data_IF_258083387836
#
_entry.id   IF_258083387836
#
_cell.length_a   1.000
_cell.length_b   1.000
_cell.length_c   1.000
_cell.angle_alpha   90.00
_cell.angle_beta   90.00
_cell.angle_gamma   90.00
#
_symmetry.space_group_name_H-M   'P 1'
#
loop_
_entity.id
_entity.type
_entity.pdbx_description
1 polymer ?
#
# COMPACT_ATOMS: atom_id res chain seq x y z
N UNK A 1 -19.58 -7.38 -47.57
CA UNK A 1 -19.15 -7.01 -49.08
C UNK A 1 -18.83 -5.59 -49.03
N UNK A 2 -18.05 -5.23 -49.85
CA UNK A 2 -16.85 -3.88 -49.59
C UNK A 2 -16.85 -3.48 -51.21
N UNK A 3 -17.47 -2.28 -51.61
CA UNK A 3 -17.36 -1.75 -52.63
C UNK A 3 -16.36 -0.14 -51.97
N UNK A 4 -15.50 0.54 -53.20
CA UNK A 4 -14.39 1.38 -53.64
C UNK A 4 -15.15 2.32 -54.58
N UNK A 5 -14.91 3.12 -54.00
CA UNK A 5 -15.42 4.13 -54.87
C UNK A 5 -14.44 5.71 -54.70
N UNK A 6 -13.59 6.03 -55.42
CA UNK A 6 -12.36 6.80 -55.68
C UNK A 6 -12.12 7.78 -54.44
N UNK A 7 -11.54 6.97 -53.92
CA UNK A 7 -10.98 6.98 -52.16
C UNK A 7 -12.24 6.66 -51.01
N UNK A 8 -13.31 6.32 -51.14
CA UNK A 8 -14.54 6.26 -50.27
C UNK A 8 -14.67 4.60 -50.37
N UNK A 9 -14.96 4.00 -49.07
CA UNK A 9 -14.89 3.00 -48.81
C UNK A 9 -16.87 2.62 -48.20
N UNK A 10 -17.17 1.58 -48.44
CA UNK A 10 -18.59 1.53 -48.35
C UNK A 10 -18.44 0.23 -47.42
N UNK A 11 -18.90 -0.27 -46.01
CA UNK A 11 -18.96 -1.70 -45.27
C UNK A 11 -20.41 -1.77 -45.37
N UNK A 12 -20.44 -3.11 -46.10
CA UNK A 12 -22.47 -3.60 -45.55
C UNK A 12 -21.78 -4.54 -44.16
N UNK A 13 -22.99 -4.81 -43.48
CA UNK A 13 -23.11 -5.72 -42.27
C UNK A 13 -23.84 -7.03 -43.01
N UNK A 14 -23.54 -8.19 -42.14
CA UNK A 14 -23.66 -9.58 -42.68
C UNK A 14 -25.06 -9.94 -42.26
N UNK A 15 -25.81 -9.50 -42.27
CA UNK A 15 -27.26 -9.63 -42.24
C UNK A 15 -28.03 -8.68 -43.20
N UNK A 16 -27.29 -7.50 -43.85
CA UNK A 16 -28.18 -6.86 -44.85
C UNK A 16 -28.59 -7.29 -46.53
N UNK A 17 -29.78 -7.16 -46.22
CA UNK A 17 -30.50 -7.54 -47.67
C UNK A 17 -29.98 -7.05 -49.05
N UNK A 18 -29.81 -7.19 -49.92
CA UNK A 18 -29.19 -6.29 -51.16
C UNK A 18 -30.67 -5.50 -51.76
N UNK A 19 -31.48 -5.35 -50.77
CA UNK A 19 -32.54 -4.55 -51.17
C UNK A 19 -32.81 -3.06 -50.08
N UNK A 20 -31.41 -2.76 -49.34
CA UNK A 20 -31.21 -1.64 -48.05
C UNK A 20 -31.07 -0.59 -48.34
N UNK A 21 -31.68 0.36 -48.40
CA UNK A 21 -31.26 1.81 -48.35
C UNK A 21 -29.77 1.79 -48.64
N UNK A 22 -28.49 1.91 -49.33
CA UNK A 22 -27.30 2.11 -49.53
C UNK A 22 -27.02 3.60 -48.64
N UNK A 23 -27.99 4.31 -48.09
CA UNK A 23 -27.82 5.92 -47.39
C UNK A 23 -27.71 5.29 -46.03
N UNK A 24 -28.53 4.70 -45.46
CA UNK A 24 -28.51 4.37 -44.08
C UNK A 24 -27.10 3.40 -43.59
N UNK A 25 -26.44 3.28 -44.29
CA UNK A 25 -25.06 2.69 -43.80
C UNK A 25 -23.91 3.63 -43.90
N UNK A 26 -22.89 3.51 -43.42
CA UNK A 26 -21.87 4.32 -42.36
C UNK A 26 -20.81 4.52 -43.68
N UNK A 27 -20.32 5.59 -44.14
CA UNK A 27 -19.52 5.48 -45.23
C UNK A 27 -18.48 6.14 -44.38
N UNK A 28 -17.31 5.03 -44.37
CA UNK A 28 -16.00 5.76 -44.30
C UNK A 28 -15.39 6.13 -46.03
N UNK A 29 -14.47 7.39 -45.42
CA UNK A 29 -13.86 8.27 -46.41
C UNK A 29 -12.09 8.07 -45.67
N UNK A 30 -11.14 7.85 -47.13
CA UNK A 30 -10.04 7.33 -46.88
C UNK A 30 -9.06 8.26 -47.10
N UNK A 31 -8.79 9.26 -47.05
CA UNK A 31 -8.06 9.99 -47.96
C UNK A 31 -6.30 10.08 -47.83
N UNK A 32 -5.93 9.59 -46.63
CA UNK A 32 -4.37 9.20 -46.34
C UNK A 32 -4.29 8.07 -45.86
N UNK A 33 -2.75 7.56 -44.99
CA UNK A 33 -2.05 6.68 -44.54
C UNK A 33 -3.38 6.50 -42.85
N UNK A 34 -3.28 7.69 -42.18
CA UNK A 34 -3.89 7.48 -41.14
C UNK A 34 -5.44 7.09 -41.24
N UNK A 35 -6.09 7.76 -42.06
CA UNK A 35 -7.52 7.13 -42.38
C UNK A 35 -7.81 6.14 -42.67
N UNK A 36 -6.24 5.46 -43.68
CA UNK A 36 -6.90 3.50 -43.94
C UNK A 36 -6.44 2.88 -42.37
N UNK A 37 -5.53 3.26 -41.50
CA UNK A 37 -5.55 2.97 -40.46
C UNK A 37 -6.46 2.91 -39.45
N UNK A 38 -7.56 4.10 -39.27
CA UNK A 38 -8.87 4.30 -38.79
C UNK A 38 -9.71 3.41 -39.27
N UNK A 39 -9.86 2.96 -40.43
CA UNK A 39 -10.60 2.33 -41.36
C UNK A 39 -10.51 0.24 -40.64
N UNK A 40 -8.84 0.22 -41.05
CA UNK A 40 -8.67 -1.19 -40.71
C UNK A 40 -9.10 -0.77 -39.06
N UNK A 41 -8.68 -0.37 -38.54
CA UNK A 41 -9.16 -0.70 -36.78
C UNK A 41 -10.54 -0.46 -36.66
N UNK A 42 -11.43 -0.40 -37.32
CA UNK A 42 -12.96 -0.10 -37.28
C UNK A 42 -13.30 -1.35 -37.78
N UNK A 43 -12.85 -2.25 -38.58
CA UNK A 43 -13.27 -3.13 -39.19
C UNK A 43 -12.73 -4.03 -38.98
N UNK A 44 -11.48 -4.26 -37.93
CA UNK A 44 -10.80 -5.38 -36.83
C UNK A 44 -11.71 -5.22 -35.74
N UNK A 45 -12.17 -3.96 -35.82
CA UNK A 45 -12.95 -4.08 -33.82
C UNK A 45 -14.83 -4.44 -35.02
N UNK A 46 -14.97 -4.54 -35.98
CA UNK A 46 -16.35 -4.75 -36.23
C UNK A 46 -16.10 -6.61 -36.82
N UNK A 47 -15.15 -6.89 -36.92
CA UNK A 47 -14.88 -8.15 -37.75
C UNK A 47 -14.28 -9.13 -36.99
N UNK A 48 -13.48 -8.48 -35.96
CA UNK A 48 -12.87 -9.29 -34.48
C UNK A 48 -13.98 -9.71 -33.34
N UNK A 49 -14.98 -8.85 -33.54
CA UNK A 49 -16.25 -9.11 -32.72
C UNK A 49 -17.67 -10.13 -33.19
N UNK A 50 -17.03 -10.93 -33.58
CA UNK A 50 -17.80 -12.18 -33.63
C UNK A 50 -18.10 -12.50 -32.26
N UNK A 51 -19.11 -11.89 -31.02
CA UNK A 51 -19.38 -11.91 -30.51
C UNK A 51 -19.34 -13.15 -29.73
N UNK A 52 -19.18 -13.93 -28.92
CA UNK A 52 -19.51 -15.13 -27.98
C UNK A 52 -20.90 -14.90 -27.69
N UNK A 53 -21.69 -15.62 -28.49
CA UNK A 53 -23.12 -15.70 -27.69
C UNK A 53 -22.94 -15.99 -26.05
N UNK A 54 -23.28 -14.80 -25.56
CA UNK A 54 -24.06 -15.12 -24.07
C UNK A 54 -24.56 -16.78 -23.79
N UNK A 55 -23.94 -17.10 -23.43
CA UNK A 55 -24.19 -18.98 -23.26
C UNK A 55 -23.05 -19.94 -23.61
N UNK A 56 -22.24 -19.53 -23.87
CA UNK A 56 -21.17 -20.78 -24.41
C UNK A 56 -20.40 -20.83 -23.31
N UNK A 57 -20.22 -22.18 -22.24
CA UNK A 57 -19.19 -22.19 -21.41
C UNK A 57 -17.82 -22.71 -21.46
N UNK A 58 -16.80 -22.01 -21.15
CA UNK A 58 -15.36 -22.81 -21.18
C UNK A 58 -15.31 -24.66 -21.08
N UNK A 59 -15.27 -24.84 -22.37
CA UNK A 59 -14.80 -26.20 -21.79
C UNK A 59 -13.49 -26.46 -20.91
N UNK A 60 -13.38 -27.53 -20.04
CA UNK A 60 -12.73 -27.66 -19.12
C UNK A 60 -11.08 -28.79 -19.94
N UNK A 61 -10.03 -28.23 -19.86
CA UNK A 61 -8.63 -29.28 -20.39
C UNK A 61 -9.07 -30.58 -20.48
N UNK A 62 -8.39 -31.04 -20.95
CA UNK A 62 -9.07 -32.96 -20.68
C UNK A 62 -10.54 -33.28 -21.33
N UNK A 63 -11.50 -32.53 -20.85
CA UNK A 63 -12.79 -32.94 -21.21
C UNK A 63 -12.43 -33.44 -22.54
N UNK A 64 -13.69 -35.03 -22.82
CA UNK A 64 -13.53 -35.19 -24.15
C UNK A 64 -15.08 -34.48 -24.47
N UNK A 65 -14.88 -34.17 -25.86
CA UNK A 65 -16.45 -33.74 -26.76
C UNK A 65 -16.84 -34.34 -27.85
N UNK A 66 -17.82 -34.46 -28.27
CA UNK A 66 -18.04 -35.19 -29.64
C UNK A 66 -18.14 -33.96 -30.71
N UNK A 67 -17.22 -34.46 -32.03
CA UNK A 67 -17.02 -33.42 -32.69
C UNK A 67 -17.13 -33.74 -33.93
N UNK A 68 -17.74 -33.04 -35.32
CA UNK A 68 -17.81 -33.74 -36.73
C UNK A 68 -16.89 -32.92 -37.29
N UNK A 69 -16.07 -33.54 -38.23
CA UNK A 69 -15.64 -33.18 -38.97
C UNK A 69 -15.55 -32.63 -40.46
N UNK A 70 -15.05 -30.88 -40.03
CA UNK A 70 -15.16 -30.35 -41.52
C UNK A 70 -14.38 -30.38 -42.34
N UNK A 71 -13.74 -28.42 -42.29
CA UNK A 71 -12.48 -28.58 -43.51
C UNK A 71 -11.30 -29.37 -42.96
N UNK A 72 -10.59 -29.99 -44.10
CA UNK A 72 -9.05 -30.14 -44.04
C UNK A 72 -8.37 -28.92 -44.71
N UNK A 73 -6.89 -29.37 -43.97
CA UNK A 73 -6.06 -28.57 -44.06
C UNK A 73 -4.78 -28.83 -43.94
N UNK A 74 -3.66 -28.57 -45.28
CA UNK A 74 -2.31 -29.43 -44.86
C UNK A 74 -2.43 -29.36 -43.12
N UNK A 75 -2.23 -28.23 -42.59
CA UNK A 75 -1.90 -28.42 -41.01
C UNK A 75 -2.75 -29.29 -39.91
N UNK A 76 -4.21 -29.00 -40.18
CA UNK A 76 -5.26 -29.77 -39.50
C UNK A 76 -6.29 -29.88 -40.10
N UNK A 77 -6.83 -30.56 -39.10
CA UNK A 77 -8.70 -30.46 -39.54
C UNK A 77 -9.63 -29.86 -38.45
N UNK A 78 -10.45 -28.64 -39.21
CA UNK A 78 -11.53 -28.01 -38.38
C UNK A 78 -12.42 -29.14 -38.40
N UNK A 79 -12.93 -28.51 -36.95
CA UNK A 79 -14.13 -29.52 -36.31
C UNK A 79 -15.32 -28.68 -35.74
N UNK A 80 -16.76 -29.18 -35.87
CA UNK A 80 -17.47 -28.66 -35.17
C UNK A 80 -18.37 -29.11 -34.12
N UNK A 81 -18.42 -28.66 -32.50
CA UNK A 81 -19.38 -29.40 -31.44
C UNK A 81 -20.45 -29.45 -31.67
N UNK A 82 -21.39 -30.14 -31.06
CA UNK A 82 -22.41 -29.98 -31.05
C UNK A 82 -23.26 -28.90 -30.71
N UNK A 83 -22.42 -27.72 -30.03
CA UNK A 83 -23.10 -26.30 -29.65
C UNK A 83 -22.94 -25.56 -30.37
N UNK A 84 -22.26 -26.16 -32.16
CA UNK A 84 -21.72 -25.51 -33.27
C UNK A 84 -20.66 -24.75 -32.92
N UNK A 85 -20.03 -24.70 -32.08
CA UNK A 85 -18.63 -24.18 -31.43
C UNK A 85 -17.37 -24.75 -32.80
N UNK A 86 -16.98 -24.30 -33.24
CA UNK A 86 -15.78 -24.64 -34.03
C UNK A 86 -14.39 -24.72 -33.29
N UNK A 87 -13.65 -25.46 -33.87
CA UNK A 87 -12.67 -26.27 -33.05
C UNK A 87 -11.26 -26.59 -33.93
N UNK A 88 -10.16 -26.81 -33.75
CA UNK A 88 -9.09 -26.93 -34.84
C UNK A 88 -8.59 -28.53 -33.85
N UNK A 89 -8.26 -28.99 -34.72
CA UNK A 89 -7.59 -31.01 -34.70
C UNK A 89 -5.85 -30.57 -35.37
N UNK A 90 -4.58 -30.18 -34.80
CA UNK A 90 -3.64 -30.40 -35.60
C UNK A 90 -3.25 -31.33 -36.05
N UNK A 91 -2.35 -31.55 -37.23
CA UNK A 91 -2.54 -32.76 -37.77
C UNK A 91 -1.74 -33.90 -37.31
N UNK A 92 -1.16 -33.39 -35.95
CA UNK A 92 -0.14 -33.93 -35.12
C UNK A 92 -0.53 -35.15 -33.99
N UNK A 93 -2.07 -34.17 -33.58
CA UNK A 93 -2.80 -34.68 -32.72
C UNK A 93 -4.28 -35.18 -33.51
N UNK A 94 -4.14 -35.50 -34.80
CA UNK A 94 -4.94 -36.89 -35.64
C UNK A 94 -4.78 -37.89 -35.38
N UNK A 95 -3.59 -38.59 -35.57
CA UNK A 95 -2.54 -39.75 -34.95
C UNK A 95 -1.37 -39.23 -34.77
N UNK A 96 -0.77 -40.57 -34.21
CA UNK A 96 0.62 -40.85 -33.81
C UNK A 96 1.45 -41.45 -34.88
N UNK A 97 0.97 -41.22 -35.59
CA UNK A 97 1.76 -41.81 -36.96
C UNK A 97 2.14 -41.01 -38.08
N UNK A 98 3.33 -41.00 -38.82
CA UNK A 98 3.29 -39.83 -39.72
C UNK A 98 2.35 -39.59 -41.17
N UNK A 99 1.80 -38.87 -41.30
CA UNK A 99 0.89 -38.49 -42.35
C UNK A 99 1.03 -37.23 -43.02
N UNK A 100 1.37 -37.42 -44.09
CA UNK A 100 1.14 -36.26 -44.93
C UNK A 100 0.24 -34.95 -45.44
N UNK A 101 -1.05 -35.88 -45.19
CA UNK A 101 -1.99 -34.62 -45.30
C UNK A 101 -3.47 -35.69 -44.14
N UNK A 102 -4.48 -34.33 -43.60
CA UNK A 102 -5.27 -35.08 -42.40
C UNK A 102 -6.29 -36.21 -43.23
N UNK A 103 -6.41 -35.94 -44.68
CA UNK A 103 -7.35 -36.53 -45.42
C UNK A 103 -6.96 -38.29 -45.60
N UNK A 104 -6.39 -38.46 -45.40
CA UNK A 104 -5.46 -39.84 -44.80
C UNK A 104 -5.92 -40.73 -43.66
N UNK A 105 -6.46 -39.79 -42.97
CA UNK A 105 -6.83 -40.43 -41.62
C UNK A 105 -8.25 -40.20 -41.18
N UNK A 106 -8.63 -38.81 -41.24
CA UNK A 106 -10.26 -38.35 -41.14
C UNK A 106 -10.80 -37.81 -42.65
N UNK A 107 -12.31 -38.18 -42.76
CA UNK A 107 -12.99 -37.73 -43.67
C UNK A 107 -14.36 -36.79 -43.59
N UNK A 108 -14.30 -35.43 -44.13
CA UNK A 108 -15.55 -34.40 -43.88
C UNK A 108 -17.01 -35.26 -43.72
N UNK A 109 -17.25 -34.81 -42.43
CA UNK A 109 -18.64 -35.70 -42.00
C UNK A 109 -18.64 -36.67 -40.77
N UNK A 110 -17.28 -36.80 -40.62
CA UNK A 110 -17.15 -37.85 -39.14
C UNK A 110 -17.23 -37.92 -38.13
N UNK A 111 -17.41 -38.45 -37.32
CA UNK A 111 -18.01 -37.80 -35.84
C UNK A 111 -16.45 -38.66 -35.29
N UNK A 112 -15.80 -37.84 -33.85
CA UNK A 112 -15.18 -38.61 -33.63
C UNK A 112 -15.00 -37.83 -31.94
N UNK A 113 -14.59 -38.40 -31.23
CA UNK A 113 -14.21 -38.20 -29.71
C UNK A 113 -12.85 -37.83 -29.47
N UNK A 114 -12.93 -36.22 -29.19
CA UNK A 114 -11.87 -35.42 -28.81
C UNK A 114 -11.02 -35.10 -27.69
N UNK A 115 -10.28 -35.11 -27.15
CA UNK A 115 -10.12 -34.22 -25.85
C UNK A 115 -9.42 -32.86 -26.03
N UNK A 116 -10.10 -31.71 -25.19
CA UNK A 116 -9.60 -30.77 -25.03
C UNK A 116 -8.26 -30.58 -24.65
N UNK A 117 -7.71 -29.72 -25.53
CA UNK A 117 -6.27 -29.23 -25.35
C UNK A 117 -5.91 -28.00 -24.50
N UNK A 118 -6.61 -26.96 -25.03
CA UNK A 118 -6.92 -25.50 -24.47
C UNK A 118 -8.27 -24.88 -25.23
N UNK A 119 -8.77 -23.87 -24.48
CA UNK A 119 -9.80 -23.16 -24.72
C UNK A 119 -9.52 -21.58 -24.34
N UNK A 120 -9.50 -21.01 -25.00
CA UNK A 120 -8.83 -19.59 -24.83
C UNK A 120 -9.69 -18.54 -25.54
N UNK A 121 -9.39 -17.41 -25.57
CA UNK A 121 -10.63 -15.88 -26.95
C UNK A 121 -9.39 -16.27 -27.81
N UNK A 122 -8.26 -17.15 -28.33
CA UNK A 122 -8.08 -17.36 -29.49
C UNK A 122 -8.55 -18.31 -30.17
N UNK A 123 -9.36 -19.31 -29.74
CA UNK A 123 -10.08 -20.44 -30.23
C UNK A 123 -9.69 -21.78 -29.28
N UNK A 124 -10.41 -22.70 -29.85
CA UNK A 124 -10.33 -24.05 -29.02
C UNK A 124 -9.65 -25.09 -29.90
N UNK A 125 -8.74 -25.37 -29.04
CA UNK A 125 -7.16 -27.03 -29.95
C UNK A 125 -8.11 -28.37 -28.84
N UNK A 126 -8.43 -29.28 -29.94
CA UNK A 126 -8.58 -30.39 -29.58
C UNK A 126 -7.74 -31.53 -30.21
N UNK A 127 -7.95 -32.76 -29.56
CA UNK A 127 -7.02 -34.26 -29.97
C UNK A 127 -8.10 -35.49 -30.15
N UNK A 128 -7.47 -35.88 -31.22
CA UNK A 128 -7.80 -37.29 -30.92
C UNK A 128 -7.00 -38.40 -30.26
N UNK A 129 -5.70 -38.02 -30.45
CA UNK A 129 -4.28 -39.00 -29.66
C UNK A 129 -4.23 -39.13 -28.18
N UNK A 130 -4.65 -37.94 -28.08
CA UNK A 130 -4.50 -37.65 -26.29
C UNK A 130 -5.55 -37.96 -25.35
N UNK A 131 -5.13 -38.86 -24.37
CA UNK A 131 -6.45 -39.35 -23.23
C UNK A 131 -6.31 -38.26 -22.17
N UNK A 132 -7.76 -38.02 -21.72
CA UNK A 132 -7.60 -37.17 -20.73
C UNK A 132 -6.56 -37.61 -19.05
N UNK A 133 -6.60 -38.41 -18.71
CA UNK A 133 -5.29 -38.60 -17.80
C UNK A 133 -4.33 -38.28 -18.22
N UNK A 134 -3.74 -38.23 -19.44
CA UNK A 134 -2.23 -38.17 -20.26
C UNK A 134 -2.16 -36.47 -19.93
N UNK A 135 -3.23 -35.23 -20.21
CA UNK A 135 -3.25 -34.00 -19.64
C UNK A 135 -3.26 -33.69 -18.39
N UNK A 136 -4.10 -34.13 -17.64
CA UNK A 136 -4.07 -34.37 -16.53
C UNK A 136 -2.83 -34.35 -15.95
N UNK A 137 -2.36 -35.60 -15.69
CA UNK A 137 -0.69 -35.84 -15.16
C UNK A 137 0.50 -34.87 -15.74
N UNK A 138 0.23 -34.68 -16.44
CA UNK A 138 1.21 -33.94 -17.61
C UNK A 138 1.12 -32.26 -16.45
N UNK A 139 0.39 -31.45 -16.69
CA UNK A 139 -0.28 -30.28 -15.97
C UNK A 139 0.07 -30.35 -14.44
N UNK A 140 -0.09 -31.57 -14.00
CA UNK A 140 -0.05 -31.97 -12.39
C UNK A 140 1.55 -32.07 -12.31
N UNK A 141 2.32 -32.63 -13.26
CA UNK A 141 3.72 -32.73 -13.32
C UNK A 141 4.50 -31.23 -12.76
N UNK A 142 3.99 -30.64 -14.10
CA UNK A 142 4.33 -29.25 -14.08
C UNK A 142 4.16 -28.25 -12.72
N UNK A 143 2.73 -27.86 -12.87
CA UNK A 143 2.88 -27.26 -11.17
C UNK A 143 3.03 -27.96 -9.81
N UNK A 144 3.87 -29.26 -9.89
CA UNK A 144 4.25 -29.74 -8.71
C UNK A 144 5.73 -28.75 -8.62
N UNK A 145 6.32 -29.27 -10.17
CA UNK A 145 7.87 -28.85 -10.04
C UNK A 145 7.52 -27.05 -9.90
N UNK A 146 6.77 -26.51 -10.26
CA UNK A 146 6.76 -25.09 -10.33
C UNK A 146 6.62 -24.47 -8.75
N UNK A 147 5.56 -25.47 -7.98
CA UNK A 147 5.59 -24.96 -6.49
C UNK A 147 6.61 -25.42 -6.07
N UNK A 148 7.08 -26.32 -6.19
CA UNK A 148 8.51 -26.81 -5.93
C UNK A 148 9.99 -25.90 -5.91
N UNK A 149 9.69 -24.91 -7.17
CA UNK A 149 11.02 -23.89 -7.49
C UNK A 149 10.27 -22.82 -6.70
N UNK A 150 9.42 -22.46 -6.56
CA UNK A 150 8.41 -21.19 -5.84
C UNK A 150 8.86 -21.35 -4.59
N UNK A 151 8.61 -22.32 -3.91
CA UNK A 151 9.13 -22.27 -2.62
C UNK A 151 10.64 -22.68 -1.98
N UNK A 152 11.41 -22.86 -2.42
CA UNK A 152 12.83 -23.13 -2.58
C UNK A 152 12.91 -21.21 -2.78
N UNK A 153 12.44 -20.73 -3.71
CA UNK A 153 12.82 -18.80 -3.71
C UNK A 153 12.14 -18.71 -2.58
N UNK A 154 10.78 -18.71 -1.58
CA UNK A 154 10.82 -18.00 -0.95
C UNK A 154 11.36 -18.71 0.72
N UNK A 155 12.01 -19.50 0.35
CA UNK A 155 12.93 -19.85 1.13
C UNK A 155 14.20 -18.92 1.74
N UNK A 156 14.79 -19.48 0.30
CA UNK A 156 15.90 -18.13 0.27
C UNK A 156 15.56 -17.01 0.71
N UNK A 157 14.50 -15.91 -0.29
CA UNK A 157 14.12 -14.70 0.61
C UNK A 157 13.90 -14.79 1.77
N UNK A 158 13.37 -15.65 2.52
CA UNK A 158 13.30 -15.34 4.19
C UNK A 158 14.31 -15.30 4.94
N UNK A 159 15.11 -16.36 3.95
CA UNK A 159 16.95 -16.22 4.71
C UNK A 159 17.24 -14.91 4.97
N UNK A 160 17.51 -13.60 3.51
CA UNK A 160 17.74 -13.05 3.31
C UNK A 160 17.18 -11.96 4.01
N UNK A 161 15.57 -11.92 4.20
CA UNK A 161 15.45 -11.18 5.17
C UNK A 161 15.58 -11.07 6.48
N UNK A 162 16.12 -12.41 7.17
CA UNK A 162 16.55 -12.03 8.04
C UNK A 162 17.67 -11.66 8.69
N UNK A 163 18.32 -11.69 7.47
CA UNK A 163 19.72 -11.21 7.88
C UNK A 163 20.38 -10.24 7.48
N UNK A 164 19.06 -8.94 6.78
CA UNK A 164 18.54 -7.78 6.35
C UNK A 164 18.56 -7.09 8.05
N UNK A 165 17.53 -7.80 8.31
CA UNK A 165 16.90 -7.28 9.60
C UNK A 165 17.73 -7.54 11.03
N UNK A 166 18.89 -8.50 10.99
CA UNK A 166 19.64 -8.29 11.93
C UNK A 166 20.97 -7.11 11.48
N UNK A 167 20.89 -6.80 10.87
CA UNK A 167 21.81 -5.85 10.23
C UNK A 167 21.57 -4.65 10.94
N UNK A 168 20.39 -4.44 10.10
CA UNK A 168 19.24 -3.39 10.75
C UNK A 168 19.14 -3.12 12.10
N UNK A 169 19.05 -4.55 12.86
CA UNK A 169 19.20 -4.34 14.73
C UNK A 169 20.63 -3.60 14.59
N UNK A 170 21.46 -4.20 14.63
CA UNK A 170 23.19 -4.07 14.95
C UNK A 170 23.58 -2.46 14.31
N UNK A 171 22.83 -2.20 13.24
CA UNK A 171 22.69 -0.39 12.86
C UNK A 171 22.28 0.53 14.05
N UNK A 172 21.00 0.83 14.13
CA UNK A 172 20.51 0.71 15.07
C UNK A 172 20.88 1.08 16.98
N UNK A 173 21.56 -0.28 17.03
CA UNK A 173 22.38 -0.54 18.57
C UNK A 173 23.66 0.43 18.25
N UNK A 174 24.32 0.61 17.18
CA UNK A 174 25.80 1.26 16.96
C UNK A 174 25.55 2.75 17.11
N UNK A 175 24.35 3.02 16.52
CA UNK A 175 23.60 4.53 16.03
C UNK A 175 23.39 4.99 17.79
N UNK A 176 22.27 4.26 18.60
CA UNK A 176 22.25 4.59 19.82
C UNK A 176 23.29 4.76 20.95
N UNK A 177 24.55 3.87 20.62
CA UNK A 177 25.82 3.99 21.13
C UNK A 177 26.54 5.14 20.97
N UNK A 178 26.39 5.87 19.66
CA UNK A 178 27.05 6.83 19.12
C UNK A 178 26.66 8.28 19.75
N UNK A 179 25.14 7.99 19.82
CA UNK A 179 24.53 9.02 20.48
C UNK A 179 24.67 9.38 21.92
N UNK A 180 25.11 7.77 22.91
CA UNK A 180 25.18 8.10 24.22
C UNK A 180 26.54 8.57 24.22
N UNK A 181 27.23 8.28 23.66
CA UNK A 181 28.95 8.81 23.72
C UNK A 181 29.09 10.28 23.11
N UNK A 182 27.94 10.71 22.15
CA UNK A 182 28.10 12.33 22.11
C UNK A 182 27.50 12.98 23.44
N UNK A 183 26.59 12.30 23.78
CA UNK A 183 25.89 13.24 24.97
C UNK A 183 26.79 13.13 25.94
N UNK A 184 27.91 12.13 26.34
CA UNK A 184 28.73 11.87 27.62
C UNK A 184 29.82 12.53 27.27
N UNK A 185 30.57 13.03 26.12
CA UNK A 185 31.19 14.18 25.65
C UNK A 185 30.77 15.64 25.56
N UNK A 186 29.60 15.91 25.70
CA UNK A 186 28.85 16.98 25.80
C UNK A 186 28.71 17.46 27.23
N UNK A 187 28.75 16.41 28.24
CA UNK A 187 28.78 16.67 29.40
C UNK A 187 30.05 16.51 29.86
N UNK A 188 31.24 15.82 29.84
CA UNK A 188 32.18 15.79 29.76
C UNK A 188 33.00 17.12 29.26
N UNK A 189 32.70 17.72 28.50
CA UNK A 189 33.58 19.30 28.01
C UNK A 189 33.04 19.96 28.63
N UNK A 190 33.72 20.77 29.93
CA UNK A 190 33.44 21.87 30.00
C UNK A 190 32.85 23.05 29.82
N UNK A 191 31.26 23.69 29.98
CA UNK A 191 31.05 24.48 29.28
C UNK A 191 31.90 25.81 29.03
N UNK A 192 32.18 25.93 27.54
CA UNK A 192 33.10 26.78 26.81
C UNK A 192 32.34 28.38 27.43
N UNK A 193 33.03 28.80 28.43
CA UNK A 193 32.13 30.05 29.19
C UNK A 193 30.73 30.41 28.89
N UNK A 194 30.34 30.20 29.45
CA UNK A 194 28.75 31.58 29.70
C UNK A 194 27.83 31.96 29.11
N UNK A 195 27.51 30.92 27.78
CA UNK A 195 26.17 30.55 26.89
C UNK A 195 24.87 30.22 27.56
N UNK A 196 23.91 31.37 28.02
CA UNK A 196 22.99 31.22 28.65
C UNK A 196 22.04 30.26 27.31
N UNK A 197 21.39 29.13 28.10
CA UNK A 197 20.81 28.39 27.23
C UNK A 197 19.68 29.36 26.72
N UNK A 198 19.49 29.40 25.08
CA UNK A 198 18.41 30.16 24.74
C UNK A 198 16.64 29.55 24.54
N UNK A 199 16.14 30.18 24.44
CA UNK A 199 14.35 29.58 24.42
C UNK A 199 14.09 28.31 23.34
N UNK A 200 14.97 28.97 22.06
CA UNK A 200 14.84 28.18 20.89
C UNK A 200 16.00 26.72 21.01
N UNK A 201 16.68 26.66 22.13
CA UNK A 201 17.88 25.57 22.42
C UNK A 201 16.56 24.80 23.32
N UNK A 202 16.10 25.65 24.38
CA UNK A 202 15.02 24.82 25.35
C UNK A 202 14.11 23.93 24.71
N UNK A 203 13.20 24.43 23.64
CA UNK A 203 12.22 23.73 22.95
C UNK A 203 12.59 22.87 22.24
N UNK A 204 13.83 22.81 21.40
CA UNK A 204 14.41 21.90 20.60
C UNK A 204 14.75 20.72 21.49
N UNK A 205 15.36 20.70 23.17
CA UNK A 205 15.47 19.91 24.00
C UNK A 205 14.30 18.86 24.44
N UNK A 206 13.22 19.61 24.05
CA UNK A 206 11.77 19.11 24.51
C UNK A 206 11.67 18.45 23.54
N UNK A 207 11.71 18.49 22.35
CA UNK A 207 11.02 17.81 21.25
C UNK A 207 11.92 16.53 21.12
N UNK A 208 13.50 16.72 21.40
CA UNK A 208 14.62 15.79 21.45
C UNK A 208 14.14 14.54 22.15
N UNK A 209 13.59 15.40 23.38
CA UNK A 209 13.28 14.24 24.48
C UNK A 209 12.15 13.83 24.15
N UNK A 210 10.54 14.68 23.96
CA UNK A 210 9.81 13.99 23.38
C UNK A 210 10.11 12.25 22.36
N UNK A 211 10.58 12.74 21.05
CA UNK A 211 11.18 12.05 20.33
C UNK A 211 11.88 10.69 20.79
N UNK A 212 12.48 11.00 22.13
CA UNK A 212 13.29 9.54 22.73
C UNK A 212 12.70 8.88 23.60
N UNK A 213 11.07 9.77 23.93
CA UNK A 213 10.23 8.73 24.85
C UNK A 213 9.00 8.05 24.35
N UNK A 214 8.64 8.68 23.35
CA UNK A 214 7.35 8.69 22.72
C UNK A 214 7.47 8.03 21.48
N UNK A 215 7.32 7.13 20.61
CA UNK A 215 7.16 6.40 19.67
C UNK A 215 6.16 5.32 19.16
N UNK A 216 5.96 5.16 17.85
CA UNK A 216 5.22 4.18 17.52
C UNK A 216 3.48 4.35 18.04
N UNK A 217 2.67 3.63 18.64
CA UNK A 217 1.47 3.65 18.84
C UNK A 217 1.57 4.98 20.20
N UNK A 218 2.77 5.08 20.93
CA UNK A 218 2.60 6.10 22.15
C UNK A 218 2.35 7.49 21.61
N UNK A 219 3.11 7.40 20.29
CA UNK A 219 3.54 8.87 19.50
C UNK A 219 2.03 9.32 19.46
N UNK A 220 1.58 8.67 18.62
CA UNK A 220 -0.13 8.57 18.14
C UNK A 220 -1.03 8.91 19.01
N UNK A 221 -1.03 8.23 20.29
CA UNK A 221 -1.75 8.55 21.54
C UNK A 221 -1.78 9.78 22.20
N UNK A 222 -0.04 10.27 22.46
CA UNK A 222 0.03 11.55 22.64
C UNK A 222 1.21 12.37 22.12
N UNK A 223 0.41 13.21 20.95
CA UNK A 223 1.21 13.84 20.03
C UNK A 223 1.83 14.84 21.07
N UNK A 224 2.76 15.55 19.95
CA UNK A 224 3.09 16.74 20.65
C UNK A 224 2.97 17.80 20.53
N UNK A 225 1.95 18.22 21.55
CA UNK A 225 1.26 19.52 21.48
C UNK A 225 2.45 20.89 21.22
N UNK A 226 1.66 22.16 20.65
CA UNK A 226 2.42 23.59 20.86
C UNK A 226 3.10 23.83 21.72
N UNK A 227 4.40 23.95 22.18
CA UNK A 227 4.54 24.25 23.35
C UNK A 227 5.16 26.02 23.23
N UNK A 228 4.85 27.01 24.03
CA UNK A 228 5.27 28.22 24.30
C UNK A 228 6.34 28.17 25.60
N UNK A 229 6.82 29.18 25.64
CA UNK A 229 7.58 29.68 27.18
C UNK A 229 7.53 30.61 27.47
N UNK A 230 7.12 31.05 28.13
CA UNK A 230 6.48 31.83 29.78
C UNK A 230 7.31 32.61 29.71
N UNK A 231 7.44 34.10 29.70
CA UNK A 231 8.11 35.45 29.85
C UNK A 231 9.23 35.12 31.10
N UNK A 232 8.83 34.71 32.32
CA UNK A 232 10.13 34.23 33.27
C UNK A 232 10.38 32.96 33.63
N UNK A 233 10.27 31.48 32.47
CA UNK A 233 10.62 30.65 33.20
C UNK A 233 11.89 29.88 32.41
N UNK A 234 12.66 30.94 31.73
CA UNK A 234 14.15 30.90 31.22
C UNK A 234 14.81 31.07 32.67
N UNK A 235 13.98 32.60 33.01
CA UNK A 235 14.91 32.97 34.31
C UNK A 235 14.73 31.95 35.45
N UNK A 236 13.57 31.72 35.83
CA UNK A 236 13.25 30.77 36.97
C UNK A 236 14.01 29.20 36.99
N UNK A 237 14.42 28.67 35.45
CA UNK A 237 14.63 27.64 34.85
C UNK A 237 16.35 27.89 35.32
N UNK A 238 17.28 28.95 35.08
CA UNK A 238 18.24 29.51 35.36
C UNK A 238 19.12 29.23 36.82
N UNK A 239 18.28 29.72 37.56
CA UNK A 239 17.91 30.11 39.38
C UNK A 239 17.23 28.55 39.50
N UNK A 240 17.08 27.58 39.11
CA UNK A 240 16.44 26.45 40.09
C UNK A 240 17.41 25.39 40.25
N UNK A 241 17.57 25.57 41.69
CA UNK A 241 18.66 24.22 41.83
C UNK A 241 17.75 23.08 42.83
N UNK A 242 18.78 22.11 42.23
CA UNK A 242 18.63 20.65 42.53
C UNK A 242 17.84 19.76 42.25
N UNK A 243 17.42 20.23 40.63
CA UNK A 243 17.18 19.25 39.85
C UNK A 243 18.11 19.69 38.52
N UNK A 244 17.98 18.52 37.76
CA UNK A 244 19.07 18.55 36.32
C UNK A 244 17.99 19.17 35.41
N UNK A 245 18.69 19.80 34.38
CA UNK A 245 17.60 20.72 33.57
C UNK A 245 17.01 19.71 32.62
N UNK A 246 17.94 18.28 32.45
CA UNK A 246 17.35 17.00 31.70
C UNK A 246 15.95 16.70 31.95
N UNK A 247 16.19 16.50 33.61
CA UNK A 247 15.01 16.10 34.29
C UNK A 247 13.76 16.86 34.14
N UNK A 248 14.03 18.63 34.16
CA UNK A 248 13.43 19.29 34.09
C UNK A 248 12.41 18.96 32.47
N UNK A 249 13.28 19.00 31.51
CA UNK A 249 12.84 19.09 30.14
C UNK A 249 12.24 17.79 29.83
N UNK A 250 12.41 16.54 30.30
CA UNK A 250 11.80 15.40 30.34
C UNK A 250 10.65 15.71 30.68
N UNK A 251 10.05 16.58 31.97
CA UNK A 251 8.73 16.46 32.39
C UNK A 251 8.12 17.58 31.79
N UNK A 252 8.63 18.64 30.83
CA UNK A 252 7.86 19.51 30.14
C UNK A 252 7.73 18.86 28.68
N UNK A 253 8.50 17.61 28.77
CA UNK A 253 7.78 16.63 27.24
C UNK A 253 6.52 16.10 27.64
N UNK A 254 6.63 15.26 29.00
CA UNK A 254 5.33 14.54 29.65
C UNK A 254 4.01 15.54 29.62
N UNK A 255 4.50 16.66 29.48
CA UNK A 255 3.45 17.89 29.84
C UNK A 255 2.60 18.39 28.30
N UNK A 256 3.33 18.44 27.50
CA UNK A 256 3.48 18.74 26.06
C UNK A 256 2.43 17.53 25.40
N UNK A 257 2.94 16.41 25.64
CA UNK A 257 2.23 15.34 25.46
C UNK A 257 1.16 15.11 25.64
N UNK A 258 0.78 15.34 27.03
CA UNK A 258 -0.77 15.45 27.93
C UNK A 258 -0.82 14.37 28.72
N UNK A 259 0.26 13.55 28.76
CA UNK A 259 0.76 12.00 29.52
C UNK A 259 0.93 12.40 30.99
N UNK A 260 1.53 13.36 31.24
CA UNK A 260 1.61 14.03 32.88
C UNK A 260 0.48 13.73 33.76
N UNK A 261 -0.58 13.66 33.25
CA UNK A 261 -1.74 13.11 34.32
C UNK A 261 -1.59 11.80 34.46
N UNK A 262 -1.33 11.26 33.80
CA UNK A 262 -0.95 9.46 34.04
C UNK A 262 -0.25 8.94 34.72
N UNK A 263 1.29 10.01 34.66
CA UNK A 263 2.04 9.45 35.80
C UNK A 263 2.50 9.47 37.20
N UNK A 264 2.75 7.99 37.28
CA UNK A 264 2.37 8.08 39.15
C UNK A 264 3.64 9.03 39.62
N UNK A 265 3.34 9.96 40.28
CA UNK A 265 4.28 10.22 41.37
C UNK A 265 4.90 12.02 40.38
N UNK A 266 3.64 12.40 39.65
CA UNK A 266 3.77 14.11 38.77
C UNK A 266 3.23 14.48 39.92
N UNK A 267 2.45 14.04 40.88
CA UNK A 267 1.53 14.81 41.66
C UNK A 267 0.46 15.78 40.75
N UNK A 268 -0.18 16.02 39.96
CA UNK A 268 -0.32 16.62 38.91
C UNK A 268 -2.20 17.39 39.79
N UNK A 269 -1.87 18.69 39.38
CA UNK A 269 -3.09 19.46 39.88
C UNK A 269 -3.42 20.42 39.43
N UNK A 270 -4.57 20.75 38.64
CA UNK A 270 -4.85 22.64 38.48
C UNK A 270 -4.71 23.36 39.45
N UNK A 271 -4.38 24.39 39.38
CA UNK A 271 -4.05 25.52 40.51
C UNK A 271 -5.51 26.02 40.56
N UNK A 272 -5.73 26.47 41.87
CA UNK A 272 -6.95 27.33 42.28
C UNK A 272 -6.98 28.30 42.70
N UNK A 273 -7.67 29.25 42.62
CA UNK A 273 -7.86 31.08 43.09
C UNK A 273 -7.33 30.97 44.10
N UNK A 274 -7.71 29.87 45.49
CA UNK A 274 -7.74 30.44 47.03
C UNK A 274 -7.73 28.73 47.45
N UNK A 275 -7.51 28.86 49.04
CA UNK A 275 -7.92 27.70 49.66
C UNK A 275 -9.15 27.03 49.48
N UNK A 276 -9.10 25.79 49.28
CA UNK A 276 -10.29 24.74 49.77
C UNK A 276 -11.38 24.89 49.13
N UNK A 277 -11.87 24.55 48.08
CA UNK A 277 -12.54 24.42 47.00
C UNK A 277 -13.14 25.56 46.10
N UNK A 278 -12.13 26.51 46.24
CA UNK A 278 -12.08 27.83 45.29
C UNK A 278 -11.92 27.17 43.61
N UNK A 279 -12.58 27.83 42.83
CA UNK A 279 -12.64 27.88 41.71
C UNK A 279 -11.09 27.36 40.86
N UNK A 280 -10.93 26.81 39.60
CA UNK A 280 -9.53 26.69 38.96
C UNK A 280 -9.05 27.91 38.53
N UNK A 281 -8.22 27.93 38.68
CA UNK A 281 -7.42 29.33 38.48
C UNK A 281 -7.86 29.35 36.82
N UNK A 282 -8.16 30.56 36.11
CA UNK A 282 -7.86 30.86 34.50
C UNK A 282 -7.36 32.29 34.49
N UNK A 283 -6.79 32.32 33.22
CA UNK A 283 -6.05 33.72 32.64
C UNK A 283 -7.21 34.39 32.14
N UNK A 284 -7.49 35.45 32.42
CA UNK A 284 -8.38 36.20 32.11
C UNK A 284 -8.48 36.99 30.93
N UNK A 285 -7.40 36.86 30.42
CA UNK A 285 -7.28 37.14 28.99
C UNK A 285 -7.39 36.27 27.82
N UNK A 286 -7.19 35.03 28.04
CA UNK A 286 -7.52 33.96 27.09
C UNK A 286 -8.20 32.58 27.50
N UNK A 287 -8.66 32.79 28.90
CA UNK A 287 -9.44 31.32 29.22
C UNK A 287 -7.97 30.63 29.67
N UNK A 288 -7.09 30.25 29.46
CA UNK A 288 -6.13 29.40 29.53
C UNK A 288 -6.16 28.43 31.11
N UNK A 289 -6.39 27.33 31.81
CA UNK A 289 -6.44 26.45 32.42
C UNK A 289 -4.93 26.60 33.33
N UNK A 290 -4.50 26.87 34.73
CA UNK A 290 -3.28 27.10 35.34
C UNK A 290 -2.64 25.15 36.14
N UNK A 291 -2.30 25.18 35.80
CA UNK A 291 -1.65 23.56 36.24
C UNK A 291 -0.32 23.52 36.94
N UNK A 292 0.18 22.48 38.03
CA UNK A 292 1.15 22.37 38.18
C UNK A 292 1.58 20.47 38.56
N UNK A 293 2.74 20.47 38.18
CA UNK A 293 3.02 18.74 38.65
C UNK A 293 4.62 18.82 39.33
N UNK A 294 4.67 17.85 40.29
CA UNK A 294 6.23 17.93 40.95
C UNK A 294 7.26 17.50 39.72
N UNK A 295 8.23 17.96 39.78
CA UNK A 295 9.72 17.30 39.02
C UNK A 295 10.40 16.64 39.50
N UNK A 296 10.46 16.17 40.50
CA UNK A 296 10.56 14.92 41.72
C UNK A 296 9.76 14.30 42.97
N UNK A 297 10.11 13.48 43.35
CA UNK A 297 9.80 12.52 44.32
C UNK A 297 10.35 12.41 45.68
N UNK A 298 9.78 12.39 47.18
CA UNK A 298 10.59 11.91 48.39
C UNK A 298 11.08 13.03 48.47
N UNK A 299 11.64 14.65 48.17
CA UNK A 299 12.33 15.35 48.89
C UNK A 299 11.43 16.51 49.58
N UNK A 300 11.76 16.93 50.68
CA UNK A 300 11.15 18.16 51.50
C UNK A 300 11.49 19.10 50.42
N UNK A 301 10.51 19.98 50.14
CA UNK A 301 10.90 20.80 49.13
C UNK A 301 11.08 20.38 47.97
N UNK A 302 10.32 19.72 47.51
CA UNK A 302 10.28 18.93 45.79
C UNK A 302 9.92 20.54 44.95
N UNK A 303 10.86 20.03 43.65
CA UNK A 303 9.94 21.43 42.96
C UNK A 303 9.34 21.28 42.23
N UNK A 304 8.52 22.25 41.58
CA UNK A 304 7.39 21.88 40.73
C UNK A 304 7.19 22.57 39.26
N UNK A 305 6.81 22.00 38.51
CA UNK A 305 6.24 22.79 37.12
C UNK A 305 4.97 23.88 37.14
N UNK A 306 5.08 24.99 36.11
CA UNK A 306 3.89 25.37 36.65
C UNK A 306 3.37 25.79 34.76
N UNK A 307 2.50 25.77 34.28
CA UNK A 307 2.09 25.89 32.55
C UNK A 307 0.66 26.19 32.79
N UNK A 308 0.17 26.88 31.83
CA UNK A 308 -1.06 26.97 31.21
C UNK A 308 -1.51 25.95 30.31
N UNK A 309 -2.35 25.74 30.35
CA UNK A 309 -3.42 25.39 29.07
C UNK A 309 -4.18 25.98 28.29
N UNK A 310 -3.67 25.92 27.26
CA UNK A 310 -4.56 26.79 26.11
C UNK A 310 -5.45 26.53 25.35
N UNK A 311 -6.37 27.22 25.21
CA UNK A 311 -7.94 26.37 24.64
C UNK A 311 -7.74 25.72 23.30
N UNK A 312 -6.62 26.66 23.04
CA UNK A 312 -6.35 26.04 21.43
C UNK A 312 -5.47 24.57 21.44
N UNK A 313 -5.19 23.62 22.63
CA UNK A 313 -4.82 22.60 23.19
C UNK A 313 -3.00 22.95 23.27
N UNK A 314 -2.73 23.89 23.29
CA UNK A 314 -1.27 23.64 23.50
C UNK A 314 -0.83 24.03 25.17
N UNK A 315 0.69 24.20 25.01
CA UNK A 315 0.63 24.47 26.55
C UNK A 315 1.99 25.79 26.48
N UNK A 316 1.41 26.64 27.80
CA UNK A 316 2.58 27.52 27.94
C UNK A 316 3.29 27.56 29.29
N UNK A 317 4.99 26.95 29.11
CA UNK A 317 5.43 26.80 30.50
C UNK A 317 5.76 28.02 31.28
N UNK A 318 4.96 28.30 31.99
CA UNK A 318 5.02 29.58 33.27
C UNK A 318 6.28 29.84 34.08
N UNK A 319 6.54 28.99 34.93
CA UNK A 319 7.23 28.72 36.09
C UNK A 319 7.68 27.38 36.21
N UNK A 320 9.20 27.34 36.93
CA UNK A 320 9.39 26.34 38.23
C UNK A 320 10.01 26.72 39.25
N UNK A 321 9.79 26.25 40.38
CA UNK A 321 9.80 26.70 41.62
C UNK A 321 10.01 25.47 42.91
N UNK A 322 10.10 26.00 43.87
CA UNK A 322 9.33 25.03 45.16
C UNK A 322 8.00 24.79 44.96
N UNK A 323 7.94 23.49 45.77
CA UNK A 323 6.19 22.98 46.16
C UNK A 323 5.17 23.92 46.54
N UNK A 324 5.37 24.70 47.39
CA UNK A 324 4.99 26.02 47.85
C UNK A 324 4.66 27.01 47.43
N UNK A 325 5.23 27.49 46.03
CA UNK A 325 5.15 28.15 45.27
C UNK A 325 3.76 27.86 44.33
N UNK A 326 2.91 28.84 44.79
CA UNK A 326 1.73 28.46 44.33
C UNK A 326 1.28 29.83 42.93
N UNK A 327 2.24 30.54 42.81
CA UNK A 327 2.03 31.59 41.85
C UNK A 327 2.45 31.02 40.79
N UNK A 328 1.48 31.25 39.56
CA UNK A 328 1.82 31.42 37.88
C UNK A 328 1.71 32.73 37.84
N UNK A 329 3.05 32.90 36.23
CA UNK A 329 3.20 34.34 36.27
C UNK A 329 1.73 34.31 35.19
N UNK A 330 1.31 35.30 34.93
CA UNK A 330 -0.09 36.03 33.94
C UNK A 330 0.42 36.45 32.53
#
# INVERSE_FOLDING_TARGET
MLDVYGGAARLWWPDVSAESDPHEHPLLFVWNEADARRVVERIVAAVGGQMRKAGEERLAVGEIVEVVVGDLMPYGAFVTLESGRKGLVHVSELTDQYVSHPCEVVEPGDVYRAAVLWDDDRGLALSFTRQPTDVAETEVTEAQAEIGRLRNENRALAEDRRDALEELRRTKDRVRELERRLRDQRLSTPPRGGRRLTEDEFLDMIRSSYEDRYHGDDATRYPLRSVRVGREFMERLRTLDGVPIEKVVAVCADVAAGRVHEIPGRETHQLKTGEGGAPARVRQADGAGAWRCALQRGTPSARRLHWWELPSGGVELASVGLHDDFSIPE
#
